data_IF_398619107815
#
_entry.id   IF_398619107815
#
_cell.length_a   1.000
_cell.length_b   1.000
_cell.length_c   1.000
_cell.angle_alpha   90.00
_cell.angle_beta   90.00
_cell.angle_gamma   90.00
#
_symmetry.space_group_name_H-M   'P 1'
#
loop_
_entity.id
_entity.type
_entity.pdbx_description
1 polymer ?
#
# COMPACT_ATOMS: atom_id res chain seq x y z
N UNK A 1 27.28 9.40 20.59
CA UNK A 1 25.99 9.80 21.35
C UNK A 1 25.11 11.04 20.92
N UNK A 2 23.97 10.58 19.97
CA UNK A 2 22.88 11.43 19.60
C UNK A 2 21.89 11.00 19.90
N UNK A 3 21.57 11.65 21.15
CA UNK A 3 19.86 11.41 21.84
C UNK A 3 18.58 12.45 21.10
N UNK A 4 18.52 12.56 19.87
CA UNK A 4 18.02 13.36 18.68
C UNK A 4 17.15 12.01 18.57
N UNK A 5 16.03 11.96 18.97
CA UNK A 5 14.69 10.75 18.13
C UNK A 5 15.17 11.12 16.64
N UNK A 6 14.90 9.84 15.98
CA UNK A 6 15.12 9.66 14.51
C UNK A 6 14.03 10.47 14.27
N UNK A 7 14.39 10.87 12.98
CA UNK A 7 13.35 11.71 11.64
C UNK A 7 12.08 10.93 11.50
N UNK A 8 12.31 9.66 11.07
CA UNK A 8 11.86 8.97 10.43
C UNK A 8 11.16 7.85 11.04
N UNK A 9 10.57 7.01 10.86
CA UNK A 9 10.01 5.69 11.12
C UNK A 9 9.56 5.09 9.83
N UNK A 10 10.46 3.70 10.01
CA UNK A 10 10.34 2.71 8.95
C UNK A 10 9.85 1.18 9.05
N UNK A 11 8.11 1.57 8.87
CA UNK A 11 7.37 0.21 9.71
C UNK A 11 7.47 -0.42 8.67
N UNK A 12 7.56 -1.89 9.08
CA UNK A 12 7.58 -3.15 8.55
C UNK A 12 6.53 -4.29 9.03
N UNK A 13 5.08 -3.87 8.18
CA UNK A 13 4.21 -5.53 8.70
C UNK A 13 4.97 -6.69 7.31
N UNK A 14 4.79 -8.25 8.34
CA UNK A 14 5.06 -9.13 7.36
C UNK A 14 4.87 -10.46 7.77
N UNK A 15 4.59 -11.23 7.02
CA UNK A 15 3.57 -12.18 7.56
C UNK A 15 4.80 -13.57 6.07
N UNK A 16 5.00 -14.50 6.54
CA UNK A 16 5.62 -15.40 5.77
C UNK A 16 6.43 -14.83 4.84
N UNK A 17 7.69 -14.25 5.04
CA UNK A 17 8.74 -13.42 4.61
C UNK A 17 10.47 -14.05 4.16
N UNK A 18 10.23 -14.86 4.62
CA UNK A 18 11.68 -15.71 4.83
C UNK A 18 12.31 -15.36 3.28
N UNK A 19 11.61 -15.38 2.30
CA UNK A 19 12.52 -15.49 0.81
C UNK A 19 12.50 -13.82 0.71
N UNK A 20 12.11 -12.42 0.97
CA UNK A 20 12.57 -11.54 1.02
C UNK A 20 12.57 -10.23 2.08
N UNK A 21 12.64 -10.66 3.20
CA UNK A 21 13.05 -9.90 4.15
C UNK A 21 14.70 -9.39 4.73
N UNK A 22 15.44 -10.33 3.91
CA UNK A 22 16.65 -10.50 4.06
C UNK A 22 17.46 -9.02 3.19
N UNK A 23 16.77 -9.28 1.69
CA UNK A 23 16.92 -8.48 0.76
C UNK A 23 16.35 -7.15 0.97
N UNK A 24 14.75 -7.26 1.91
CA UNK A 24 14.22 -5.55 1.73
C UNK A 24 15.03 -4.82 3.08
N UNK A 25 15.86 -5.67 4.32
CA UNK A 25 16.81 -4.95 5.05
C UNK A 25 17.93 -4.15 5.10
N UNK A 26 18.70 -5.59 3.98
CA UNK A 26 19.93 -4.74 3.50
C UNK A 26 19.27 -3.65 1.93
N UNK A 27 18.22 -3.63 1.61
CA UNK A 27 18.21 -2.13 0.72
C UNK A 27 17.84 -1.07 1.68
N UNK A 28 17.00 -1.49 2.94
CA UNK A 28 17.01 0.18 4.07
C UNK A 28 18.11 0.38 4.71
N UNK A 29 19.15 -0.39 4.69
CA UNK A 29 20.10 0.26 5.38
C UNK A 29 21.19 0.68 4.96
N UNK A 30 21.02 -0.05 3.00
CA UNK A 30 21.99 0.43 2.36
C UNK A 30 21.44 2.07 1.90
N UNK A 31 20.57 2.58 2.56
CA UNK A 31 20.06 3.80 1.81
C UNK A 31 20.89 5.00 2.13
N UNK A 32 20.81 6.08 1.72
CA UNK A 32 21.96 7.49 1.91
C UNK A 32 20.95 8.38 3.13
N UNK A 33 19.85 8.15 3.35
CA UNK A 33 19.74 8.45 3.89
C UNK A 33 19.57 7.90 5.28
N UNK A 34 20.01 7.95 6.24
CA UNK A 34 20.69 7.14 7.72
C UNK A 34 19.62 7.62 9.18
N UNK A 35 18.65 8.68 9.55
CA UNK A 35 18.25 9.36 9.93
C UNK A 35 17.27 8.38 10.68
N UNK A 36 16.62 7.39 10.66
CA UNK A 36 15.89 6.18 10.91
C UNK A 36 15.87 5.36 11.93
N UNK A 37 14.52 4.66 12.63
CA UNK A 37 14.73 4.00 13.41
C UNK A 37 13.41 2.89 11.91
N UNK A 38 13.88 1.38 12.97
CA UNK A 38 12.92 0.62 11.72
C UNK A 38 12.03 -0.09 12.76
N UNK A 39 10.83 -0.40 12.78
CA UNK A 39 9.72 -1.19 13.60
C UNK A 39 9.14 -2.63 12.79
N UNK A 40 9.62 -3.27 12.93
CA UNK A 40 9.09 -4.75 12.45
C UNK A 40 7.73 -5.04 13.16
N UNK A 41 6.74 -5.82 12.75
CA UNK A 41 6.22 -6.47 13.40
C UNK A 41 5.90 -7.65 12.66
N UNK A 42 5.74 -8.59 12.97
CA UNK A 42 6.09 -9.99 12.09
C UNK A 42 4.78 -10.53 13.01
N UNK A 43 3.92 -11.47 12.23
CA UNK A 43 2.95 -12.77 12.26
C UNK A 43 3.35 -14.21 11.72
N UNK A 44 4.76 -14.32 10.79
CA UNK A 44 5.07 -15.57 10.40
C UNK A 44 5.43 -16.88 11.49
N UNK A 45 5.16 -17.43 10.63
CA UNK A 45 5.41 -19.22 10.86
C UNK A 45 6.56 -19.78 10.02
N UNK A 46 6.97 -19.07 9.49
CA UNK A 46 8.62 -19.66 8.78
C UNK A 46 9.68 -19.23 9.60
N UNK A 47 10.73 -19.14 8.48
CA UNK A 47 11.91 -18.95 9.21
C UNK A 47 12.16 -16.77 9.01
N UNK A 48 10.77 -16.45 9.23
CA UNK A 48 11.76 -15.05 9.17
C UNK A 48 11.87 -14.36 9.99
N UNK A 49 11.05 -14.94 11.65
CA UNK A 49 12.01 -14.48 12.82
C UNK A 49 13.37 -14.92 13.06
N UNK A 50 13.77 -15.57 12.67
CA UNK A 50 15.46 -16.12 12.80
C UNK A 50 16.24 -15.34 11.83
N UNK A 51 15.67 -14.69 10.91
CA UNK A 51 16.29 -13.92 10.11
C UNK A 51 16.26 -12.22 10.21
N UNK A 52 15.32 -11.79 10.93
CA UNK A 52 15.00 -10.39 11.58
C UNK A 52 15.50 -10.32 12.38
N UNK A 53 15.96 -11.54 14.05
CA UNK A 53 16.90 -11.32 14.75
C UNK A 53 18.16 -11.50 14.57
N UNK A 54 18.69 -11.95 13.34
CA UNK A 54 19.61 -11.90 12.83
C UNK A 54 19.92 -10.05 12.94
N UNK A 55 19.32 -9.50 12.09
CA UNK A 55 19.38 -8.00 11.67
C UNK A 55 19.42 -7.37 13.29
N UNK A 56 18.43 -7.71 14.10
CA UNK A 56 18.31 -6.91 15.33
C UNK A 56 19.67 -6.98 16.07
N UNK A 57 20.47 -8.14 16.38
CA UNK A 57 21.61 -7.83 16.89
C UNK A 57 22.70 -7.22 16.09
N UNK A 58 22.78 -6.86 15.09
CA UNK A 58 23.87 -6.31 13.99
C UNK A 58 23.21 -4.87 14.30
N UNK A 59 21.89 -3.75 13.80
CA UNK A 59 21.72 -3.02 14.24
C UNK A 59 20.68 -2.34 15.35
N UNK A 60 21.31 -1.33 15.60
CA UNK A 60 20.24 -1.18 17.40
C UNK A 60 19.17 -0.01 17.02
N UNK A 61 19.12 0.22 15.57
CA UNK A 61 17.96 1.23 15.16
C UNK A 61 16.76 0.12 14.80
N UNK A 62 16.87 -0.95 14.95
CA UNK A 62 15.81 -1.97 14.94
C UNK A 62 14.89 -2.68 15.92
N UNK A 63 13.39 -2.41 16.01
CA UNK A 63 13.15 -2.79 16.80
C UNK A 63 12.19 -4.02 16.40
N UNK A 64 12.12 -5.39 17.06
CA UNK A 64 11.57 -6.26 16.23
C UNK A 64 10.36 -7.01 17.43
N UNK A 65 9.17 -6.83 16.66
CA UNK A 65 7.91 -7.63 17.51
C UNK A 65 7.49 -8.48 16.93
N UNK A 66 7.59 -9.96 17.26
CA UNK A 66 6.78 -10.97 16.26
C UNK A 66 5.52 -11.18 17.36
N UNK A 67 4.51 -12.09 17.28
CA UNK A 67 2.94 -12.07 17.51
C UNK A 67 2.84 -13.04 16.69
N UNK A 68 2.39 -14.48 17.51
CA UNK A 68 1.89 -15.60 16.69
C UNK A 68 0.31 -15.47 16.39
N UNK A 69 -0.48 -14.86 16.62
CA UNK A 69 -1.73 -14.27 16.34
C UNK A 69 -1.53 -13.50 15.51
N UNK A 70 -2.33 -13.79 14.34
CA UNK A 70 -2.53 -12.73 13.38
C UNK A 70 -4.06 -11.99 13.70
N UNK A 71 -3.74 -10.95 13.75
CA UNK A 71 -4.89 -9.65 14.00
C UNK A 71 -5.29 -9.66 12.91
N UNK A 72 -5.26 -9.54 11.15
CA UNK A 72 -5.24 -9.38 10.37
C UNK A 72 -4.35 -7.95 9.41
N UNK A 73 -4.43 -8.10 8.13
CA UNK A 73 -3.58 -6.60 7.30
C UNK A 73 -3.53 -5.79 8.01
N UNK A 74 -4.96 -5.12 7.89
CA UNK A 74 -4.97 -3.19 8.35
C UNK A 74 -4.97 -3.43 10.11
N UNK A 75 -4.77 -4.37 10.65
CA UNK A 75 -4.36 -4.36 12.21
C UNK A 75 -2.93 -4.39 12.59
N UNK A 76 -2.35 -5.12 11.68
CA UNK A 76 -0.83 -4.80 11.43
C UNK A 76 -0.42 -3.35 11.13
N UNK A 77 -1.12 -2.79 10.08
CA UNK A 77 -0.46 -1.35 9.87
C UNK A 77 -0.72 -0.51 10.70
N UNK A 78 -1.86 -0.54 11.27
CA UNK A 78 -2.62 0.44 12.30
C UNK A 78 -1.72 0.15 13.38
N UNK A 79 -1.03 -1.28 14.03
CA UNK A 79 -0.28 -1.19 14.96
C UNK A 79 1.31 -0.42 14.94
N UNK A 80 1.77 -0.81 13.86
CA UNK A 80 2.77 0.51 13.56
C UNK A 80 2.34 1.36 13.63
N UNK A 81 2.12 2.04 12.73
CA UNK A 81 1.62 3.25 12.54
C UNK A 81 1.27 4.32 14.24
N UNK A 82 0.60 3.23 14.88
CA UNK A 82 0.27 3.79 16.26
C UNK A 82 1.24 4.16 17.07
N UNK A 83 2.89 3.44 16.91
CA UNK A 83 3.82 3.24 17.91
C UNK A 83 5.15 4.22 17.39
N UNK A 84 4.44 4.68 16.21
CA UNK A 84 5.71 5.80 15.23
C UNK A 84 5.46 6.96 16.20
N UNK A 85 6.63 7.36 16.76
CA UNK A 85 6.88 8.77 17.36
C UNK A 85 7.85 9.64 16.86
N UNK A 86 8.58 9.69 15.39
CA UNK A 86 8.97 9.95 14.64
C UNK A 86 8.41 11.31 13.93
N UNK A 87 9.12 12.45 13.07
CA UNK A 87 8.26 13.37 12.62
C UNK A 87 7.91 12.97 11.24
N UNK A 88 8.15 12.16 10.58
CA UNK A 88 7.93 11.37 9.40
C UNK A 88 8.05 9.70 9.65
N UNK A 89 6.78 9.15 8.35
CA UNK A 89 6.54 7.56 8.59
C UNK A 89 6.81 7.12 7.06
N UNK A 90 7.23 6.03 6.87
CA UNK A 90 6.92 5.39 6.16
C UNK A 90 7.32 3.81 6.16
N UNK A 91 6.30 3.06 5.39
CA UNK A 91 5.56 1.84 5.11
C UNK A 91 6.39 0.85 4.04
N UNK A 92 6.84 0.03 4.73
CA UNK A 92 7.89 -0.85 3.80
C UNK A 92 7.25 -2.12 3.33
N UNK A 93 6.83 -2.22 2.13
CA UNK A 93 6.88 -3.75 1.79
C UNK A 93 7.46 -4.68 1.73
N UNK A 94 7.59 -5.86 2.29
CA UNK A 94 8.61 -6.95 2.41
C UNK A 94 8.93 -6.82 1.03
N UNK A 95 8.36 -6.99 0.24
CA UNK A 95 8.54 -7.94 -1.08
C UNK A 95 9.17 -6.61 -2.15
N UNK A 96 8.62 -5.48 -1.99
CA UNK A 96 9.28 -4.44 -2.67
C UNK A 96 10.44 -3.61 -2.26
N UNK A 97 10.94 -2.77 -3.49
CA UNK A 97 12.84 -2.14 -2.91
C UNK A 97 12.30 -0.39 -3.29
N UNK A 98 13.79 0.27 -2.87
CA UNK A 98 13.87 1.27 -3.05
C UNK A 98 14.94 1.67 -3.78
N UNK A 99 15.30 2.78 -4.24
CA UNK A 99 16.69 3.42 -5.29
C UNK A 99 17.17 3.75 -3.81
N UNK A 100 18.44 3.67 -3.94
CA UNK A 100 19.48 3.71 -2.90
C UNK A 100 19.67 5.43 -2.34
N UNK A 101 18.96 6.58 -2.95
CA UNK A 101 18.02 7.79 -2.53
C UNK A 101 16.94 8.16 -2.13
N UNK A 102 16.09 7.31 -2.26
CA UNK A 102 14.35 6.89 -2.19
C UNK A 102 14.22 7.58 -0.71
N UNK A 103 14.81 7.46 0.30
CA UNK A 103 14.18 8.31 1.43
C UNK A 103 14.71 9.56 1.66
N UNK A 104 16.17 10.18 1.33
CA UNK A 104 16.49 11.09 1.26
C UNK A 104 15.51 11.96 0.45
N UNK A 105 15.22 11.67 -0.79
CA UNK A 105 14.77 12.68 -1.91
C UNK A 105 13.23 12.97 -1.22
N UNK A 106 12.66 12.02 -0.82
CA UNK A 106 11.68 12.28 -0.01
C UNK A 106 11.35 12.86 1.05
N UNK A 107 11.75 12.67 1.86
CA UNK A 107 12.01 13.51 3.52
C UNK A 107 12.57 15.09 2.62
N UNK A 108 13.42 15.33 2.41
CA UNK A 108 13.71 16.32 2.29
C UNK A 108 12.56 17.56 1.08
N UNK A 109 11.74 16.75 0.07
CA UNK A 109 10.36 17.66 -0.32
C UNK A 109 9.79 17.89 0.87
N UNK A 110 10.01 16.91 1.66
CA UNK A 110 8.50 16.81 2.88
C UNK A 110 9.26 18.07 3.73
N UNK A 111 10.45 18.46 4.06
CA UNK A 111 11.21 19.58 4.22
C UNK A 111 11.34 20.66 4.09
N UNK A 112 10.97 20.69 2.71
CA UNK A 112 11.00 22.05 1.75
C UNK A 112 9.74 22.72 1.49
N UNK A 113 8.40 21.59 1.61
CA UNK A 113 7.18 21.95 1.12
C UNK A 113 6.57 21.20 2.45
N UNK A 114 6.02 22.57 3.25
CA UNK A 114 4.86 22.39 4.34
C UNK A 114 3.83 22.17 3.98
N UNK A 115 3.37 22.47 2.69
CA UNK A 115 1.75 21.85 2.11
C UNK A 115 2.05 20.11 1.74
N UNK A 116 2.96 19.89 1.45
CA UNK A 116 3.12 18.72 0.97
C UNK A 116 3.26 17.54 2.27
N UNK A 117 2.02 16.16 2.23
CA UNK A 117 1.70 15.99 3.39
C UNK A 117 2.58 14.37 2.93
N UNK A 118 2.55 13.85 1.67
CA UNK A 118 3.36 12.59 1.08
C UNK A 118 4.25 12.65 0.74
N UNK A 119 5.24 11.88 0.33
CA UNK A 119 5.62 12.24 -1.21
C UNK A 119 6.64 10.83 -1.24
N UNK A 120 6.26 10.52 -2.71
CA UNK A 120 6.96 9.05 -3.39
C UNK A 120 7.76 9.45 -4.23
N UNK A 121 8.10 8.67 -4.82
CA UNK A 121 9.34 8.11 -5.75
C UNK A 121 8.44 7.61 -7.79
N UNK A 122 9.14 8.04 -8.24
CA UNK A 122 8.18 6.96 -9.52
C UNK A 122 8.20 5.88 -9.38
N UNK A 123 7.11 5.14 -9.67
CA UNK A 123 6.91 3.95 -9.76
C UNK A 123 7.40 2.85 -11.11
N UNK A 124 8.08 2.16 -10.53
CA UNK A 124 9.13 1.20 -11.74
C UNK A 124 8.49 -0.26 -11.31
N UNK A 125 8.67 -1.06 -12.13
CA UNK A 125 8.03 -2.80 -12.12
C UNK A 125 9.67 -2.67 -12.64
N UNK A 126 9.68 -3.64 -11.67
CA UNK A 126 10.84 -4.52 -12.14
C UNK A 126 10.04 -6.00 -12.31
N UNK A 127 9.99 -6.73 -13.90
CA UNK A 127 9.59 -8.28 -13.80
C UNK A 127 10.63 -9.20 -13.77
N UNK A 128 10.28 -10.23 -12.70
CA UNK A 128 10.92 -11.15 -12.26
C UNK A 128 10.81 -12.59 -13.76
N UNK A 129 11.52 -13.00 -14.14
CA UNK A 129 11.75 -14.27 -15.15
C UNK A 129 10.46 -15.23 -14.77
N UNK A 130 9.98 -14.73 -13.67
CA UNK A 130 8.64 -16.20 -13.24
C UNK A 130 7.96 -15.97 -14.67
N UNK A 131 7.89 -17.05 -15.15
CA UNK A 131 7.28 -17.51 -16.13
C UNK A 131 5.21 -17.26 -15.65
N UNK A 132 4.91 -16.12 -17.00
CA UNK A 132 3.53 -16.15 -16.32
C UNK A 132 2.72 -17.42 -16.82
N UNK A 133 2.29 -18.27 -15.48
CA UNK A 133 1.89 -19.58 -16.26
C UNK A 133 0.50 -18.97 -16.40
N UNK A 134 0.22 -19.73 -17.45
CA UNK A 134 -1.44 -20.20 -17.69
C UNK A 134 -2.92 -19.09 -17.88
N UNK A 135 -2.55 -17.54 -17.76
CA UNK A 135 -4.05 -17.05 -18.02
C UNK A 135 -3.89 -15.69 -19.55
N UNK A 136 -2.54 -15.98 -20.21
CA UNK A 136 -2.73 -15.63 -21.31
C UNK A 136 -3.91 -15.72 -22.49
N UNK A 137 -4.00 -16.62 -22.38
CA UNK A 137 -5.06 -17.49 -23.81
C UNK A 137 -6.36 -16.93 -23.45
N UNK A 138 -6.87 -17.15 -22.48
CA UNK A 138 -7.97 -17.12 -22.00
C UNK A 138 -8.63 -15.88 -22.14
N UNK A 139 -10.11 -15.84 -23.01
CA UNK A 139 -11.27 -14.94 -23.66
C UNK A 139 -11.56 -13.72 -22.79
N UNK A 140 -12.14 -14.42 -21.75
CA UNK A 140 -12.76 -13.94 -20.13
C UNK A 140 -11.28 -12.62 -19.75
N UNK A 141 -10.44 -12.99 -19.42
CA UNK A 141 -9.27 -12.19 -18.79
C UNK A 141 -8.78 -11.42 -19.69
N UNK A 142 -8.48 -11.75 -21.14
CA UNK A 142 -8.68 -10.45 -22.27
C UNK A 142 -9.57 -9.73 -21.86
N UNK A 143 -10.89 -10.01 -21.82
CA UNK A 143 -12.03 -9.20 -21.80
C UNK A 143 -12.05 -8.27 -20.35
N UNK A 144 -11.41 -9.34 -19.80
CA UNK A 144 -11.19 -8.12 -18.14
C UNK A 144 -10.34 -7.46 -18.04
N UNK A 145 -9.30 -7.62 -18.69
CA UNK A 145 -8.39 -6.61 -18.61
C UNK A 145 -8.56 -5.32 -19.86
N UNK A 146 -9.40 -5.57 -20.89
CA UNK A 146 -9.88 -4.59 -21.62
C UNK A 146 -10.47 -4.06 -20.86
N UNK A 147 -12.13 -4.32 -20.40
CA UNK A 147 -12.32 -3.44 -19.42
C UNK A 147 -12.29 -2.59 -18.40
N UNK A 148 -11.03 -2.99 -17.47
CA UNK A 148 -10.23 -2.67 -16.78
C UNK A 148 -9.53 -1.17 -17.64
N UNK A 149 -8.84 -1.60 -18.46
CA UNK A 149 -7.89 -0.37 -19.20
C UNK A 149 -8.96 1.06 -19.67
N UNK A 150 -10.33 0.50 -20.47
CA UNK A 150 -11.52 1.17 -20.59
C UNK A 150 -11.57 2.75 -19.67
N UNK A 151 -11.99 1.73 -18.48
CA UNK A 151 -11.95 2.87 -17.45
C UNK A 151 -11.05 3.51 -15.84
N UNK A 152 -9.90 2.78 -16.22
CA UNK A 152 -8.55 2.71 -15.65
C UNK A 152 -7.71 3.95 -16.31
N UNK A 153 -7.23 4.88 -16.35
CA UNK A 153 -6.77 5.87 -17.25
C UNK A 153 -5.28 5.37 -16.77
N UNK A 154 -4.56 5.09 -15.88
CA UNK A 154 -3.43 4.73 -16.10
C UNK A 154 -2.80 3.37 -15.31
N UNK A 155 -2.39 2.18 -15.39
CA UNK A 155 -1.83 1.44 -14.65
C UNK A 155 -0.47 1.73 -14.58
N UNK A 156 -0.51 2.00 -13.22
CA UNK A 156 1.12 1.92 -12.93
C UNK A 156 1.61 3.69 -12.88
N UNK A 157 1.14 4.83 -13.21
CA UNK A 157 2.08 5.99 -13.30
C UNK A 157 1.43 6.73 -11.58
N UNK A 158 2.40 6.90 -10.47
CA UNK A 158 2.39 7.91 -9.83
C UNK A 158 1.80 9.32 -10.52
N UNK A 159 1.14 10.25 -9.94
CA UNK A 159 0.60 11.29 -10.47
C UNK A 159 0.73 11.96 -9.02
N UNK A 160 0.93 13.72 -9.07
CA UNK A 160 0.58 14.24 -7.58
C UNK A 160 -0.70 15.08 -7.73
N UNK A 161 -1.24 15.00 -6.35
CA UNK A 161 -2.47 15.50 -6.22
C UNK A 161 -2.60 16.84 -5.33
N UNK A 162 -2.59 17.79 -6.36
CA UNK A 162 -2.33 19.30 -5.44
C UNK A 162 -3.82 20.00 -5.81
N UNK A 163 -4.49 20.92 -4.73
CA UNK A 163 -4.98 21.41 -5.10
C UNK A 163 -6.81 21.42 -3.83
N UNK A 164 -7.39 21.80 -4.32
CA UNK A 164 -8.80 21.38 -3.45
C UNK A 164 -9.20 20.18 -2.80
N UNK A 165 -9.71 19.95 -2.02
CA UNK A 165 -9.75 18.65 -1.62
C UNK A 165 -10.80 17.77 -2.96
N UNK A 166 -11.69 18.22 -2.98
CA UNK A 166 -13.17 17.81 -4.00
C UNK A 166 -11.37 17.22 -5.51
N UNK A 167 -10.97 18.17 -5.92
CA UNK A 167 -10.18 18.03 -7.08
C UNK A 167 -8.88 17.26 -7.14
N UNK A 168 -8.13 16.81 -5.76
CA UNK A 168 -7.27 15.52 -5.07
C UNK A 168 -8.13 14.28 -5.14
N UNK A 169 -9.18 13.91 -4.42
CA UNK A 169 -10.42 13.22 -4.38
C UNK A 169 -10.97 12.40 -5.75
N UNK A 170 -11.44 13.43 -6.42
CA UNK A 170 -12.06 12.90 -7.71
C UNK A 170 -10.66 12.57 -8.31
N UNK A 171 -9.36 13.27 -8.62
CA UNK A 171 -7.73 12.35 -9.26
C UNK A 171 -7.49 11.00 -8.37
N UNK A 172 -7.66 11.09 -7.38
CA UNK A 172 -7.52 9.37 -6.61
C UNK A 172 -8.19 8.52 -7.07
N UNK A 173 -9.94 8.56 -6.90
CA UNK A 173 -10.74 7.95 -7.97
C UNK A 173 -10.37 7.47 -9.00
N UNK A 174 -10.28 8.19 -9.44
CA UNK A 174 -10.20 8.21 -11.24
C UNK A 174 -8.91 7.46 -11.60
N UNK A 175 -8.13 7.21 -10.69
CA UNK A 175 -7.04 6.57 -10.67
C UNK A 175 -6.22 5.31 -10.35
N UNK A 176 -6.51 3.95 -10.68
CA UNK A 176 -6.27 2.72 -9.45
C UNK A 176 -5.71 2.79 -9.18
N UNK A 177 -4.34 3.52 -8.89
CA UNK A 177 -3.16 2.57 -8.56
C UNK A 177 -2.37 3.53 -7.44
N UNK A 178 -2.59 4.29 -6.66
CA UNK A 178 -2.28 4.97 -5.73
C UNK A 178 -1.27 4.57 -4.74
N UNK A 179 0.31 4.66 -4.93
CA UNK A 179 0.80 4.21 -3.74
C UNK A 179 1.48 5.27 -2.82
N UNK A 180 1.09 6.14 -2.96
CA UNK A 180 1.27 7.64 -1.98
C UNK A 180 1.23 6.72 0.26
N UNK A 181 0.67 5.75 -0.06
CA UNK A 181 0.46 5.17 1.36
C UNK A 181 1.74 4.37 1.58
N UNK A 182 2.60 3.96 0.25
CA UNK A 182 3.77 3.41 0.35
C UNK A 182 5.08 4.69 0.58
N UNK A 183 4.95 5.62 0.53
CA UNK A 183 5.58 7.01 0.66
C UNK A 183 6.05 7.21 2.08
N UNK A 184 6.68 8.69 1.94
CA UNK A 184 7.29 9.07 3.35
C UNK A 184 5.86 9.87 3.10
N UNK A 185 5.84 10.01 4.62
CA UNK A 185 4.48 10.57 4.86
C UNK A 185 4.64 11.33 6.40
N UNK A 186 4.05 12.58 6.62
CA UNK A 186 3.80 13.45 7.97
C UNK A 186 3.30 12.21 8.94
N UNK A 187 4.06 11.98 9.96
CA UNK A 187 3.21 10.99 11.01
C UNK A 187 2.18 11.41 11.37
N UNK A 188 2.04 12.53 12.10
CA UNK A 188 0.55 13.04 12.75
C UNK A 188 -0.35 12.68 11.66
N UNK A 189 -0.19 13.66 10.42
CA UNK A 189 -1.43 13.34 9.37
C UNK A 189 -1.61 11.72 9.20
N UNK A 190 -0.88 10.98 9.16
CA UNK A 190 -0.69 9.39 8.76
C UNK A 190 -1.66 8.86 10.39
N UNK A 191 -1.47 9.35 11.29
CA UNK A 191 -1.96 8.73 12.74
C UNK A 191 -3.70 9.20 12.28
N UNK A 192 -4.02 10.29 12.30
CA UNK A 192 -5.14 10.88 11.89
C UNK A 192 -6.49 9.90 10.85
N UNK A 193 -5.01 9.68 9.64
CA UNK A 193 -6.08 9.42 8.52
C UNK A 193 -5.97 7.38 8.29
N UNK A 194 -5.51 7.19 9.93
CA UNK A 194 -5.94 5.04 9.93
C UNK A 194 -7.42 4.74 9.65
N UNK A 195 -7.28 3.82 8.84
CA UNK A 195 -8.55 3.04 9.01
C UNK A 195 -8.62 2.00 9.70
N UNK A 196 -9.87 1.66 10.84
CA UNK A 196 -9.65 0.82 12.05
C UNK A 196 -10.67 -0.13 11.30
N UNK A 197 -11.62 -0.20 10.34
CA UNK A 197 -12.35 -1.04 9.94
C UNK A 197 -11.84 -2.12 9.02
N UNK A 198 -12.21 -3.07 8.98
CA UNK A 198 -11.16 -4.06 7.51
C UNK A 198 -12.18 -3.84 6.46
N UNK A 199 -12.00 -3.22 5.29
CA UNK A 199 -12.71 -3.00 4.06
C UNK A 199 -11.70 -3.02 3.07
N UNK A 200 -12.49 -3.55 1.77
CA UNK A 200 -11.97 -3.62 0.52
C UNK A 200 -11.64 -2.22 -0.10
N UNK A 201 -10.38 -1.63 -0.17
CA UNK A 201 -9.96 -0.56 -0.35
C UNK A 201 -9.52 0.11 0.29
N UNK A 202 -9.13 -0.20 1.56
CA UNK A 202 -8.90 0.69 2.61
C UNK A 202 -7.39 2.01 2.30
N UNK A 203 -6.38 0.96 1.74
CA UNK A 203 -5.96 2.29 0.54
C UNK A 203 -5.62 2.88 0.09
N UNK A 204 -7.11 2.98 -0.53
CA UNK A 204 -7.66 4.09 -0.91
C UNK A 204 -8.14 5.05 0.11
N UNK A 205 -8.47 4.37 1.26
CA UNK A 205 -9.23 5.05 2.18
C UNK A 205 -8.38 6.46 2.98
N UNK A 206 -7.10 5.93 3.18
CA UNK A 206 -6.06 6.29 3.98
C UNK A 206 -5.45 7.64 3.46
N UNK A 207 -5.52 7.44 1.84
CA UNK A 207 -5.21 8.22 0.93
C UNK A 207 -5.80 9.62 0.84
N UNK A 208 -7.55 9.06 0.95
CA UNK A 208 -8.39 10.52 0.72
C UNK A 208 -8.32 11.04 2.26
N UNK A 209 -8.01 10.43 3.17
CA UNK A 209 -8.05 10.94 4.31
C UNK A 209 -7.07 12.00 4.82
N UNK A 210 -5.46 11.49 4.10
CA UNK A 210 -3.86 12.12 4.11
C UNK A 210 -4.47 13.42 3.19
N UNK A 211 -5.40 13.11 1.82
CA UNK A 211 -5.45 14.65 1.10
C UNK A 211 -6.03 15.84 1.93
N UNK A 212 -6.82 15.56 3.13
CA UNK A 212 -7.22 16.42 3.96
C UNK A 212 -6.86 17.02 4.60
N UNK A 213 -5.40 17.19 4.98
CA UNK A 213 -4.06 17.75 5.57
C UNK A 213 -2.96 18.35 4.46
N UNK A 214 -3.22 17.56 3.45
CA UNK A 214 -1.95 18.81 2.19
C UNK A 214 -2.33 17.51 0.77
N UNK A 215 -0.83 18.11 0.25
CA UNK A 215 -0.86 18.00 -1.13
C UNK A 215 -0.02 16.29 -0.89
N UNK A 216 0.02 15.43 -2.03
CA UNK A 216 0.80 14.54 -2.51
C UNK A 216 1.33 14.95 -3.72
N UNK A 217 2.43 14.78 -3.23
CA UNK A 217 4.06 14.98 -4.16
C UNK A 217 4.82 13.64 -4.92
N UNK A 218 5.09 13.79 -5.94
CA UNK A 218 6.14 12.71 -6.88
C UNK A 218 7.18 13.37 -7.08
N UNK A 219 8.23 12.50 -6.28
CA UNK A 219 9.78 13.00 -7.20
C UNK A 219 10.15 12.11 -7.97
N UNK A 220 10.71 12.60 -9.09
CA UNK A 220 11.40 11.82 -10.09
C UNK A 220 13.06 11.70 -10.44
N UNK A 221 13.68 11.90 -8.89
CA UNK A 221 14.51 11.70 -8.43
C UNK A 221 15.28 10.13 -8.38
N UNK A 222 13.69 9.38 -7.22
CA UNK A 222 13.72 8.37 -7.08
C UNK A 222 13.22 7.14 -7.25
N UNK A 223 13.11 6.21 -7.17
CA UNK A 223 12.11 5.27 -7.72
C UNK A 223 11.53 3.91 -5.97
N UNK A 224 10.45 4.04 -6.49
CA UNK A 224 9.96 2.68 -5.72
C UNK A 224 9.70 1.73 -6.75
N UNK A 225 10.28 0.29 -6.21
CA UNK A 225 10.67 -0.68 -7.29
C UNK A 225 9.87 -2.04 -6.58
N UNK A 226 8.65 -1.93 -8.08
CA UNK A 226 7.50 -3.07 -7.83
C UNK A 226 8.22 -4.30 -8.47
N UNK A 227 8.33 -5.23 -7.32
CA UNK A 227 8.50 -6.52 -7.97
C UNK A 227 7.26 -7.82 -8.21
N UNK A 228 6.91 -7.78 -9.70
CA UNK A 228 5.67 -8.51 -10.19
C UNK A 228 6.34 -9.85 -10.64
N UNK A 229 4.75 -10.49 -9.50
CA UNK A 229 4.68 -11.91 -9.52
C UNK A 229 5.69 -12.26 -8.25
N UNK A 230 6.15 -11.58 -7.12
CA UNK A 230 6.40 -12.56 -6.16
C UNK A 230 5.78 -12.80 -5.00
N UNK A 231 4.50 -12.16 -5.18
CA UNK A 231 3.76 -12.07 -3.67
C UNK A 231 2.20 -12.44 -4.04
N UNK A 232 1.45 -11.53 -3.38
CA UNK A 232 0.34 -11.55 -3.68
C UNK A 232 -0.91 -11.43 -4.54
N UNK A 233 -0.08 -10.78 -6.15
CA UNK A 233 -0.41 -10.74 -7.56
C UNK A 233 -0.04 -12.28 -7.96
N UNK A 234 -0.12 -13.33 -7.58
CA UNK A 234 -0.14 -15.18 -7.67
C UNK A 234 -0.89 -15.26 -7.28
N UNK A 235 -2.01 -14.74 -5.75
CA UNK A 235 -2.63 -15.94 -5.79
C UNK A 235 -4.00 -15.17 -5.66
N UNK A 236 -4.29 -14.06 -6.65
CA UNK A 236 -5.54 -13.50 -7.23
C UNK A 236 -6.61 -12.68 -6.25
N UNK A 237 -7.29 -12.28 -6.75
CA UNK A 237 -8.12 -11.53 -5.92
C UNK A 237 -9.41 -12.87 -4.89
N UNK A 238 -9.50 -13.25 -5.18
CA UNK A 238 -10.60 -14.53 -4.66
C UNK A 238 -9.18 -14.66 -3.46
N UNK A 239 -8.00 -14.80 -3.16
CA UNK A 239 -6.93 -14.90 -1.95
C UNK A 239 -6.94 -14.04 -1.15
N UNK A 240 -7.24 -12.76 -1.82
CA UNK A 240 -7.05 -11.36 -1.18
C UNK A 240 -8.36 -11.03 -0.26
N UNK A 241 -9.81 -11.48 -0.87
CA UNK A 241 -10.51 -11.35 -0.26
C UNK A 241 -10.75 -11.98 1.31
N UNK A 242 -10.50 -13.35 1.01
CA UNK A 242 -10.13 -14.46 2.08
C UNK A 242 -9.17 -13.97 3.18
N UNK A 243 -8.13 -13.47 2.43
CA UNK A 243 -6.93 -12.73 3.76
C UNK A 243 -8.11 -11.97 5.01
N UNK A 244 -8.77 -11.04 4.02
CA UNK A 244 -9.16 -9.93 4.36
C UNK A 244 -10.64 -10.09 5.49
N UNK A 245 -11.08 -11.20 5.84
CA UNK A 245 -12.26 -11.42 6.30
C UNK A 245 -13.32 -10.65 5.97
N UNK A 246 -14.02 -10.76 4.47
CA UNK A 246 -14.44 -9.96 4.11
C UNK A 246 -16.35 -10.36 3.83
N UNK A 247 -17.40 -9.69 3.80
CA UNK A 247 -18.65 -10.11 4.26
C UNK A 247 -19.36 -10.77 3.03
N UNK A 248 -20.08 -11.40 3.36
CA UNK A 248 -20.41 -12.43 1.78
C UNK A 248 -21.14 -11.51 1.06
N UNK A 249 -22.00 -10.08 1.66
CA UNK A 249 -22.70 -9.38 0.68
C UNK A 249 -21.41 -8.59 -0.14
N UNK A 250 -20.17 -8.61 0.24
CA UNK A 250 -18.79 -7.78 -0.38
C UNK A 250 -18.20 -8.77 -1.39
N UNK A 251 -18.63 -9.85 -1.71
CA UNK A 251 -18.63 -10.71 -2.58
C UNK A 251 -18.95 -10.65 -4.03
N UNK A 252 -20.41 -10.09 -3.87
CA UNK A 252 -21.39 -9.41 -4.75
C UNK A 252 -21.46 -7.90 -4.82
N UNK A 253 -20.96 -6.89 -4.14
CA UNK A 253 -20.28 -5.73 -4.09
C UNK A 253 -19.33 -5.21 -3.48
N UNK A 254 -18.17 -5.79 -3.80
CA UNK A 254 -16.80 -5.72 -3.50
C UNK A 254 -16.14 -4.27 -3.00
N UNK A 255 -16.82 -3.15 -3.41
CA UNK A 255 -16.76 -1.63 -2.96
C UNK A 255 -17.57 -1.12 -2.25
N UNK A 256 -18.88 -1.93 -1.76
CA UNK A 256 -20.09 -1.45 -1.24
C UNK A 256 -19.48 -0.74 0.72
N UNK A 257 -18.74 -1.26 0.83
CA UNK A 257 -18.18 -0.97 2.26
C UNK A 257 -17.23 0.42 2.33
N UNK A 258 -16.25 0.36 1.50
CA UNK A 258 -15.60 1.60 0.42
C UNK A 258 -16.56 2.63 0.53
N UNK A 259 -17.78 2.35 -0.85
CA UNK A 259 -18.83 3.42 -1.01
C UNK A 259 -19.42 4.00 0.70
N UNK A 260 -19.75 3.40 1.27
CA UNK A 260 -20.59 3.61 2.60
C UNK A 260 -19.55 4.87 2.99
N UNK A 261 -18.02 4.12 3.25
CA UNK A 261 -17.32 4.92 4.20
C UNK A 261 -17.12 6.49 3.52
N UNK A 262 -16.92 6.34 2.02
CA UNK A 262 -17.07 7.61 1.73
C UNK A 262 -18.00 8.30 1.40
N UNK A 263 -19.37 8.20 1.51
CA UNK A 263 -20.91 9.01 2.20
C UNK A 263 -20.27 9.36 3.73
N UNK A 264 -20.00 8.74 4.34
CA UNK A 264 -19.83 9.11 5.52
C UNK A 264 -18.45 10.09 5.84
N UNK A 265 -17.70 9.67 5.33
CA UNK A 265 -16.28 10.17 5.47
C UNK A 265 -15.77 11.44 4.85
N UNK A 266 -16.31 11.38 3.27
CA UNK A 266 -16.00 12.69 2.49
C UNK A 266 -17.23 13.40 1.79
N UNK A 267 -18.41 12.91 1.71
CA UNK A 267 -19.63 13.36 2.32
C UNK A 267 -20.63 12.72 0.99
N UNK A 268 -22.06 12.84 1.01
CA UNK A 268 -23.23 12.24 -0.11
C UNK A 268 -22.71 13.19 -1.28
N UNK A 269 -22.25 14.46 -1.15
CA UNK A 269 -22.40 15.25 -2.44
C UNK A 269 -21.57 14.52 -3.56
N UNK A 270 -20.24 14.22 -3.28
CA UNK A 270 -19.19 13.97 -3.33
C UNK A 270 -19.51 12.18 -3.71
N UNK A 271 -20.40 11.85 -3.30
CA UNK A 271 -20.57 10.08 -4.06
C UNK A 271 -21.92 10.36 -5.46
N UNK A 272 -23.07 11.49 -5.28
CA UNK A 272 -23.62 11.12 -6.11
C UNK A 272 -23.52 11.63 -7.30
N UNK A 273 -21.95 12.91 -7.31
CA UNK A 273 -21.21 13.13 -8.25
C UNK A 273 -20.47 12.15 -8.84
N UNK A 274 -19.98 11.56 -8.07
CA UNK A 274 -19.05 10.00 -8.88
C UNK A 274 -19.61 8.99 -8.73
N UNK A 275 -20.87 8.91 -8.69
CA UNK A 275 -22.09 7.61 -8.85
C UNK A 275 -21.80 6.58 -9.66
N UNK A 276 -22.00 7.38 -10.84
CA UNK A 276 -21.56 6.17 -12.08
C UNK A 276 -19.94 5.47 -11.88
N UNK A 277 -19.04 6.01 -11.18
CA UNK A 277 -17.67 5.27 -10.76
C UNK A 277 -17.73 4.42 -9.93
N UNK A 278 -18.41 4.72 -8.41
CA UNK A 278 -18.70 3.87 -7.55
C UNK A 278 -19.55 2.40 -7.69
N UNK A 279 -20.74 2.42 -8.99
CA UNK A 279 -20.97 1.14 -9.82
C UNK A 279 -19.94 0.42 -10.55
N UNK A 280 -19.07 1.29 -11.31
CA UNK A 280 -18.03 0.56 -11.98
C UNK A 280 -17.23 -0.14 -11.23
N UNK A 281 -16.92 0.49 -10.08
CA UNK A 281 -15.56 -0.39 -9.07
C UNK A 281 -16.63 -1.02 -9.03
N UNK A 282 -17.70 -1.85 -8.19
CA UNK A 282 -18.49 -2.25 -7.68
C UNK A 282 -18.22 -4.05 -8.59
N UNK A 283 -18.69 -3.09 -10.26
CA UNK A 283 -19.04 -4.01 -11.49
C UNK A 283 -17.59 -4.99 -11.56
N UNK A 284 -16.18 -4.14 -11.65
CA UNK A 284 -15.17 -4.68 -11.97
C UNK A 284 -14.84 -5.51 -11.12
N UNK A 285 -15.09 -5.78 -9.66
CA UNK A 285 -14.25 -5.98 -8.53
C UNK A 285 -14.91 -7.08 -8.49
N UNK A 286 -16.61 -6.87 -8.39
CA UNK A 286 -17.30 -8.83 -8.83
C UNK A 286 -17.13 -9.35 -10.15
N UNK A 287 -17.10 -8.90 -11.14
CA UNK A 287 -16.16 -9.72 -12.33
C UNK A 287 -15.01 -10.43 -12.18
N UNK A 288 -13.97 -9.68 -11.42
CA UNK A 288 -12.96 -10.16 -11.23
C UNK A 288 -12.93 -11.27 -10.24
N UNK A 289 -13.85 -11.43 -9.37
CA UNK A 289 -14.10 -12.53 -8.48
C UNK A 289 -14.82 -14.09 -9.03
N UNK A 290 -15.76 -13.11 -9.90
CA UNK A 290 -16.15 -14.15 -10.88
C UNK A 290 -15.72 -14.94 -11.39
N UNK A 291 -14.17 -14.15 -12.25
CA UNK A 291 -13.76 -15.20 -13.47
C UNK A 291 -12.22 -16.00 -12.35
N UNK A 292 -12.29 -15.51 -11.16
CA UNK A 292 -11.60 -16.38 -10.21
C UNK A 292 -12.02 -17.46 -9.50
N UNK A 293 -13.51 -17.71 -9.22
CA UNK A 293 -14.28 -18.78 -8.80
C UNK A 293 -14.26 -19.87 -10.83
N UNK A 294 -14.25 -19.18 -11.51
CA UNK A 294 -14.73 -20.00 -12.55
C UNK A 294 -13.29 -20.44 -13.27
N UNK A 295 -12.30 -20.04 -12.96
CA UNK A 295 -10.91 -20.82 -12.67
C UNK A 295 -10.54 -22.01 -12.23
N UNK A 296 -10.96 -21.72 -10.36
CA UNK A 296 -10.79 -22.21 -9.33
C UNK A 296 -11.87 -23.97 -9.89
N UNK A 297 -13.01 -23.73 -9.99
CA UNK A 297 -13.81 -24.78 -10.52
C UNK A 297 -13.42 -25.82 -11.94
N UNK A 298 -12.61 -25.04 -12.80
CA UNK A 298 -11.81 -26.18 -14.17
C UNK A 298 -10.78 -26.35 -13.39
N UNK A 299 -9.75 -26.50 -12.41
CA UNK A 299 -8.72 -27.02 -11.92
C UNK A 299 -9.27 -28.11 -11.43
#
# INVERSE_FOLDING_TARGET
MSNENPKLTIGIPIYNGENFVRRRLDNILSQTFQDFEILIYDNSNDSTPLICNEYVNQDNRITYIHEKTRPGWIQGWNFIIKRANTKYFVMASVDDLWSPNFLEENVDELEKNSSCIASIGELKIIKTDIKEETCKNNFTFKLYKKLQKKFTIQFLSTFEAKGSFEEKAEKILKNTWYRHHNGVIRTDALKKSIILKDMFLWDWAIILNLIKYGDLHITKKSNYLIYAGETMSRKGMFHLFKSQKIRINEYFFPASTFSFWCIKNIGIKFFIKNFDYFIWLNFIHAFGILLALYHKVRK
#
